data_IF_894088750676
#
_entry.id   IF_894088750676
#
_cell.length_a   1.000
_cell.length_b   1.000
_cell.length_c   1.000
_cell.angle_alpha   90.00
_cell.angle_beta   90.00
_cell.angle_gamma   90.00
#
_symmetry.space_group_name_H-M   'P 1'
#
loop_
_entity.id
_entity.type
_entity.pdbx_description
1 polymer ?
#
# COMPACT_ATOMS: atom_id res chain seq x y z
N UNK A 1 -11.01 -21.12 17.12
CA UNK A 1 -11.31 -20.72 15.12
C UNK A 1 -9.85 -21.01 14.69
N UNK A 2 -10.05 -21.03 13.76
CA UNK A 2 -8.59 -21.24 12.54
C UNK A 2 -8.33 -19.97 12.60
N UNK A 3 -6.87 -19.18 12.14
CA UNK A 3 -6.21 -18.29 11.73
C UNK A 3 -6.98 -17.77 10.97
N UNK A 4 -7.17 -18.88 9.69
CA UNK A 4 -8.18 -18.50 8.62
C UNK A 4 -9.47 -17.60 8.74
N UNK A 5 -9.79 -18.26 9.31
CA UNK A 5 -11.62 -17.92 10.09
C UNK A 5 -11.45 -16.55 10.59
N UNK A 6 -10.49 -16.46 11.66
CA UNK A 6 -10.54 -15.19 12.11
C UNK A 6 -10.18 -14.00 11.30
N UNK A 7 -9.48 -14.01 10.39
CA UNK A 7 -9.05 -12.89 8.72
C UNK A 7 -10.08 -12.65 8.30
N UNK A 8 -10.81 -13.77 7.84
CA UNK A 8 -12.00 -13.99 6.81
C UNK A 8 -13.21 -13.17 7.69
N UNK A 9 -13.21 -13.00 9.27
CA UNK A 9 -14.35 -12.69 10.02
C UNK A 9 -13.90 -10.72 10.27
N UNK A 10 -12.42 -11.19 10.29
CA UNK A 10 -12.07 -9.59 10.32
C UNK A 10 -12.12 -8.65 8.88
N UNK A 11 -11.92 -9.68 7.61
CA UNK A 11 -12.43 -8.97 6.55
C UNK A 11 -13.75 -8.26 6.39
N UNK A 12 -14.86 -9.39 6.67
CA UNK A 12 -15.82 -9.00 6.59
C UNK A 12 -16.47 -7.91 7.59
N UNK A 13 -15.81 -8.45 8.99
CA UNK A 13 -16.11 -6.57 9.52
C UNK A 13 -15.68 -5.23 8.64
N UNK A 14 -14.51 -5.44 8.07
CA UNK A 14 -13.81 -4.08 7.34
C UNK A 14 -14.81 -3.27 6.31
N UNK A 15 -15.41 -5.12 5.54
CA UNK A 15 -16.43 -4.87 4.73
C UNK A 15 -17.77 -3.88 5.22
N UNK A 16 -18.15 -4.51 6.09
CA UNK A 16 -19.08 -3.71 6.94
C UNK A 16 -19.29 -2.43 7.45
N UNK A 17 -17.91 -1.71 7.65
CA UNK A 17 -17.56 -1.04 8.11
C UNK A 17 -17.67 0.48 6.62
N UNK A 18 -16.90 -0.43 5.62
CA UNK A 18 -16.83 0.58 4.45
C UNK A 18 -18.05 0.82 3.85
N UNK A 19 -18.93 -0.17 4.01
CA UNK A 19 -20.76 -0.21 4.02
C UNK A 19 -21.64 0.86 4.97
N UNK A 20 -21.09 0.92 6.10
CA UNK A 20 -21.55 1.79 7.18
C UNK A 20 -21.19 3.19 6.65
N UNK A 21 -19.73 3.34 6.21
CA UNK A 21 -19.19 4.78 6.11
C UNK A 21 -19.64 5.84 4.80
N UNK A 22 -19.67 4.42 4.04
CA UNK A 22 -20.75 4.35 2.97
C UNK A 22 -21.98 5.58 2.38
N UNK A 23 -22.99 4.84 3.73
CA UNK A 23 -23.99 5.69 4.11
C UNK A 23 -23.78 6.82 4.59
N UNK A 24 -22.78 7.07 5.75
CA UNK A 24 -22.36 8.09 6.63
C UNK A 24 -22.56 9.21 5.16
N UNK A 25 -21.43 8.72 4.29
CA UNK A 25 -21.32 9.93 3.51
C UNK A 25 -22.60 10.67 2.38
N UNK A 26 -23.47 9.88 2.49
CA UNK A 26 -24.48 10.16 1.62
C UNK A 26 -25.36 11.02 2.72
N UNK A 27 -25.26 10.87 3.86
CA UNK A 27 -25.97 11.39 4.35
C UNK A 27 -25.59 12.71 5.26
N UNK A 28 -24.12 12.90 5.24
CA UNK A 28 -23.28 13.94 6.15
C UNK A 28 -22.67 14.75 4.85
N UNK A 29 -22.77 14.08 3.51
CA UNK A 29 -21.98 14.68 2.25
C UNK A 29 -20.19 14.53 2.20
N UNK A 30 -19.71 14.90 1.22
CA UNK A 30 -18.37 14.82 1.16
C UNK A 30 -17.70 15.65 1.73
N UNK A 31 -17.43 15.79 3.15
CA UNK A 31 -16.48 16.95 3.89
C UNK A 31 -15.40 16.08 3.83
N UNK A 32 -14.27 17.12 4.46
CA UNK A 32 -12.73 16.55 4.75
C UNK A 32 -13.33 15.21 5.72
N UNK A 33 -13.88 15.31 6.50
CA UNK A 33 -13.88 14.08 8.07
C UNK A 33 -14.56 12.52 7.55
N UNK A 34 -15.81 12.75 6.22
CA UNK A 34 -16.00 11.59 5.99
C UNK A 34 -14.82 10.95 4.51
N UNK A 35 -14.35 12.18 3.92
CA UNK A 35 -13.39 11.56 3.05
C UNK A 35 -12.19 10.95 3.67
N UNK A 36 -11.70 11.39 5.16
CA UNK A 36 -10.73 10.77 5.70
C UNK A 36 -11.11 9.39 6.02
N UNK A 37 -11.90 9.33 6.85
CA UNK A 37 -13.14 8.03 6.98
C UNK A 37 -12.99 7.10 6.33
N UNK A 38 -13.22 7.41 5.16
CA UNK A 38 -13.58 6.94 3.88
C UNK A 38 -12.18 5.91 3.13
N UNK A 39 -11.33 6.88 3.65
CA UNK A 39 -9.68 6.36 3.06
C UNK A 39 -9.46 5.32 3.91
N UNK A 40 -9.49 5.87 5.40
CA UNK A 40 -8.42 5.01 6.25
C UNK A 40 -9.47 3.81 6.36
N UNK A 41 -10.57 3.20 6.04
CA UNK A 41 -11.51 2.37 5.85
C UNK A 41 -10.95 1.25 4.65
N UNK A 42 -10.46 1.89 3.51
CA UNK A 42 -9.95 1.26 2.04
C UNK A 42 -8.80 1.10 2.44
N UNK A 43 -7.86 1.83 3.27
CA UNK A 43 -6.42 1.58 3.76
C UNK A 43 -6.75 0.52 4.95
N UNK A 44 -7.57 0.17 5.38
CA UNK A 44 -7.74 -1.08 6.70
C UNK A 44 -7.71 -2.10 5.75
N UNK A 45 -8.58 -2.05 4.60
CA UNK A 45 -9.25 -3.09 3.89
C UNK A 45 -8.08 -3.37 2.96
N UNK A 46 -6.88 -3.01 2.14
CA UNK A 46 -5.60 -3.28 1.75
C UNK A 46 -5.03 -3.92 2.57
N UNK A 47 -5.05 -2.84 3.89
CA UNK A 47 -3.70 -3.40 5.03
C UNK A 47 -4.22 -5.37 5.15
N UNK A 48 -5.17 -5.45 5.44
CA UNK A 48 -5.76 -6.77 6.01
C UNK A 48 -5.64 -7.67 4.66
N UNK A 49 -5.87 -7.81 3.18
CA UNK A 49 -5.49 -8.55 2.63
C UNK A 49 -3.79 -8.47 2.55
N UNK A 50 -3.01 -7.34 2.17
CA UNK A 50 -1.74 -7.83 2.54
C UNK A 50 -1.51 -8.79 3.38
N UNK A 51 -2.23 -8.51 4.89
CA UNK A 51 -1.92 -9.10 6.11
C UNK A 51 -2.26 -11.09 5.44
N UNK A 52 -3.26 -10.96 5.08
CA UNK A 52 -4.09 -12.75 4.88
C UNK A 52 -3.11 -13.13 4.15
N UNK A 53 -2.52 -12.27 2.91
CA UNK A 53 -1.04 -12.77 1.84
C UNK A 53 0.00 -13.48 2.75
N UNK A 54 -0.05 -13.60 3.97
CA UNK A 54 1.37 -13.40 4.38
C UNK A 54 1.19 -14.52 5.30
N UNK A 55 -0.28 -14.98 5.02
CA UNK A 55 -0.73 -16.34 6.37
C UNK A 55 -0.35 -17.76 5.40
N UNK A 56 0.02 -19.06 6.52
CA UNK A 56 0.54 -19.76 5.86
C UNK A 56 -0.73 -20.63 5.23
N UNK A 57 -0.40 -20.56 3.64
CA UNK A 57 -1.39 -21.39 2.93
C UNK A 57 -1.39 -22.64 3.32
N UNK A 58 -2.35 -23.63 3.74
CA UNK A 58 -2.10 -25.53 3.42
C UNK A 58 -1.04 -25.73 2.53
N UNK A 59 -0.34 -26.35 3.33
CA UNK A 59 1.06 -26.29 2.41
C UNK A 59 0.69 -27.87 1.79
N UNK A 60 0.81 -27.68 0.50
CA UNK A 60 1.41 -28.48 -0.90
C UNK A 60 3.03 -28.52 -0.58
N UNK A 61 3.66 -29.57 -0.52
CA UNK A 61 4.59 -29.92 -0.05
C UNK A 61 6.01 -29.14 -0.66
N UNK A 62 6.32 -28.70 0.45
CA UNK A 62 7.44 -27.75 0.22
C UNK A 62 8.66 -28.28 -0.92
N UNK A 63 8.11 -27.65 -1.87
CA UNK A 63 9.24 -27.54 -2.95
C UNK A 63 10.15 -26.39 -2.71
N UNK A 64 11.46 -26.78 -2.29
CA UNK A 64 12.47 -25.35 -2.29
C UNK A 64 12.71 -24.58 -3.25
N UNK A 65 11.82 -23.38 -3.19
CA UNK A 65 12.64 -22.31 -4.17
C UNK A 65 13.39 -22.47 -4.63
N UNK A 66 13.80 -23.29 -6.36
CA UNK A 66 14.85 -22.32 -6.53
C UNK A 66 15.66 -21.54 -6.65
N UNK A 67 16.61 -21.62 -5.88
CA UNK A 67 17.89 -20.63 -4.83
C UNK A 67 17.86 -19.17 -6.25
N UNK A 68 16.81 -17.90 -5.55
CA UNK A 68 16.41 -17.26 -6.61
C UNK A 68 17.76 -16.95 -6.84
N UNK A 69 18.49 -16.15 -7.85
CA UNK A 69 19.44 -15.98 -8.47
C UNK A 69 19.73 -14.36 -7.74
N UNK A 70 20.57 -14.79 -6.83
CA UNK A 70 20.98 -13.61 -6.30
C UNK A 70 22.01 -12.17 -6.91
N UNK A 71 21.47 -11.35 -7.50
CA UNK A 71 21.85 -10.64 -8.69
C UNK A 71 22.59 -9.62 -7.16
N UNK A 72 23.98 -9.78 -7.10
CA UNK A 72 24.85 -8.45 -6.38
C UNK A 72 24.99 -7.44 -7.21
N UNK A 73 24.58 -6.75 -6.01
CA UNK A 73 24.48 -5.06 -6.11
C UNK A 73 25.65 -4.37 -6.29
N UNK A 74 26.10 -4.22 -7.01
CA UNK A 74 27.86 -3.24 -7.25
C UNK A 74 27.70 -2.15 -5.75
N UNK A 75 28.83 -2.32 -4.87
CA UNK A 75 29.13 -1.15 -4.11
C UNK A 75 29.97 -0.35 -4.34
N UNK A 76 29.40 -0.01 -5.72
CA UNK A 76 30.68 0.94 -6.13
C UNK A 76 30.22 1.81 -6.37
N UNK A 77 30.10 3.17 -6.02
CA UNK A 77 30.19 4.81 -6.07
C UNK A 77 29.41 4.78 -7.63
N UNK A 78 28.13 5.58 -7.80
CA UNK A 78 27.75 5.87 -8.58
C UNK A 78 28.32 6.99 -9.72
N UNK A 79 28.20 6.55 -10.84
CA UNK A 79 29.19 7.89 -11.33
C UNK A 79 28.49 9.54 -11.10
N UNK A 80 29.21 10.11 -10.70
CA UNK A 80 28.80 11.89 -9.84
C UNK A 80 28.34 12.14 -11.14
N UNK A 81 28.56 12.02 -12.38
CA UNK A 81 27.84 12.61 -13.66
C UNK A 81 26.97 12.02 -13.70
N UNK A 82 25.85 11.09 -13.48
CA UNK A 82 24.64 10.82 -13.15
C UNK A 82 23.83 11.91 -12.80
N UNK A 83 24.23 12.82 -11.51
CA UNK A 83 23.74 13.67 -11.05
C UNK A 83 23.85 15.52 -11.33
N UNK A 84 24.65 15.38 -12.40
CA UNK A 84 24.99 16.67 -12.84
C UNK A 84 23.83 17.09 -13.23
N UNK A 85 23.59 17.97 -12.57
CA UNK A 85 22.75 19.26 -13.01
C UNK A 85 21.39 18.97 -12.11
N UNK A 86 20.84 18.06 -11.59
CA UNK A 86 20.02 17.37 -10.12
C UNK A 86 19.73 18.85 -9.79
N UNK A 87 20.40 19.77 -9.55
CA UNK A 87 20.47 21.17 -8.67
C UNK A 87 19.84 22.06 -9.56
N UNK A 88 19.92 21.72 -11.01
CA UNK A 88 18.99 22.67 -12.03
C UNK A 88 17.50 22.47 -11.46
N UNK A 89 16.88 22.69 -10.72
CA UNK A 89 15.49 22.27 -10.26
C UNK A 89 14.54 23.90 -10.94
N UNK A 90 14.41 23.70 -12.06
CA UNK A 90 13.76 24.84 -12.93
C UNK A 90 12.34 25.52 -12.22
N UNK A 91 13.16 26.80 -11.21
CA UNK A 91 12.41 27.72 -10.83
C UNK A 91 11.77 28.38 -11.91
N UNK A 92 10.65 28.12 -12.14
CA UNK A 92 9.78 28.25 -13.53
C UNK A 92 9.58 29.94 -13.07
N UNK A 93 10.01 30.96 -13.08
CA UNK A 93 9.71 32.53 -13.47
C UNK A 93 11.02 33.03 -14.18
N UNK A 94 10.78 33.26 -15.20
CA UNK A 94 11.45 34.17 -15.98
C UNK A 94 10.67 35.84 -15.46
N UNK A 95 11.59 36.68 -14.69
CA UNK A 95 11.27 37.66 -14.37
C UNK A 95 11.02 38.62 -15.99
N UNK A 96 10.45 39.14 -16.13
CA UNK A 96 10.46 40.13 -17.30
C UNK A 96 10.11 41.05 -16.49
N UNK A 97 10.37 42.64 -16.93
CA UNK A 97 11.06 43.25 -18.37
C UNK A 97 12.62 43.07 -18.01
#
# INVERSE_FOLDING_TARGET
>A
MSLHDELRSAQRCVDDLARCVARIERELGRGPETRRVRSDTEHLRESLALLAATAPKDRAPHVPPARAELMRVPEAPYDERLWAGADDEGVGTRRGP
#
